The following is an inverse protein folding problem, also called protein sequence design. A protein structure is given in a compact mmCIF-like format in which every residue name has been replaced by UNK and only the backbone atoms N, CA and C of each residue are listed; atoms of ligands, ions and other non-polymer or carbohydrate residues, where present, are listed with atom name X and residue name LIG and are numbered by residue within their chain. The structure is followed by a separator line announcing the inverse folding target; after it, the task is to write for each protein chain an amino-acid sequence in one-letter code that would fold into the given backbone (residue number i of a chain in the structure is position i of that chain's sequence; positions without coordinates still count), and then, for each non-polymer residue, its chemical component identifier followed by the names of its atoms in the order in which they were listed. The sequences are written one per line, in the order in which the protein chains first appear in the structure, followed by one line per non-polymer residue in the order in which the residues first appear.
data_IF_266865090167
#
_entry.id   IF_266865090167
#
_cell.length_a   1.000
_cell.length_b   1.000
_cell.length_c   1.000
_cell.angle_alpha   90.00
_cell.angle_beta   90.00
_cell.angle_gamma   90.00
#
_symmetry.space_group_name_H-M   'P 1'
#
loop_
_entity.id
_entity.type
_entity.pdbx_description
1 polymer ?
#
# COMPACT_ATOMS: atom_id res chain seq x y z
N UNK A 1 119.49 93.70 -24.76
CA UNK A 1 120.62 93.01 -24.70
C UNK A 1 120.78 91.79 -25.08
N UNK A 2 120.98 91.63 -26.63
CA UNK A 2 121.80 92.28 -27.89
C UNK A 2 122.12 91.43 -28.66
N UNK A 3 122.40 91.69 -30.05
CA UNK A 3 122.72 92.98 -30.90
C UNK A 3 122.35 92.80 -31.94
N UNK A 4 121.86 94.03 -32.81
CA UNK A 4 122.21 94.49 -33.88
C UNK A 4 122.89 93.71 -34.68
N UNK A 5 122.68 93.64 -36.43
CA UNK A 5 123.34 93.56 -37.66
C UNK A 5 122.51 94.50 -38.39
N UNK A 6 123.68 94.87 -38.78
CA UNK A 6 123.87 96.01 -40.25
C UNK A 6 123.47 95.97 -41.03
N UNK A 7 122.86 97.22 -41.82
CA UNK A 7 122.49 97.59 -43.32
C UNK A 7 123.71 97.59 -44.05
N UNK A 8 123.46 96.60 -45.15
CA UNK A 8 124.14 96.09 -46.19
C UNK A 8 123.27 96.23 -47.53
N UNK A 9 123.89 96.84 -48.64
CA UNK A 9 122.66 97.75 -49.86
C UNK A 9 121.59 96.02 -50.14
N UNK A 10 120.46 96.10 -50.35
CA UNK A 10 120.05 95.19 -51.37
C UNK A 10 120.88 95.08 -52.85
N UNK A 11 120.60 94.35 -53.33
CA UNK A 11 120.34 93.50 -54.61
C UNK A 11 119.22 93.34 -54.90
N UNK A 12 118.87 93.65 -56.24
CA UNK A 12 117.21 93.48 -56.29
C UNK A 12 116.93 91.60 -57.14
N UNK A 13 117.18 91.32 -56.45
CA UNK A 13 116.84 89.64 -55.86
C UNK A 13 115.48 88.98 -56.01
N UNK A 14 115.18 89.23 -57.41
CA UNK A 14 113.68 88.58 -57.52
C UNK A 14 114.27 87.02 -57.82
N UNK A 15 113.70 86.19 -56.75
CA UNK A 15 113.80 84.46 -56.95
C UNK A 15 115.37 84.17 -57.47
N UNK A 16 116.20 84.57 -56.81
CA UNK A 16 117.63 84.19 -56.78
C UNK A 16 118.65 84.03 -58.39
N UNK A 17 117.43 84.91 -58.75
CA UNK A 17 118.20 85.47 -60.29
C UNK A 17 118.93 86.85 -60.13
N UNK A 18 119.99 86.92 -61.05
CA UNK A 18 120.40 88.42 -61.21
C UNK A 18 119.65 89.08 -61.86
N UNK A 19 118.93 89.81 -62.08
CA UNK A 19 118.19 90.59 -63.31
C UNK A 19 118.66 92.05 -63.68
N UNK A 20 119.95 92.29 -63.38
CA UNK A 20 120.82 93.22 -63.74
C UNK A 20 121.94 93.00 -64.98
N UNK A 21 122.04 92.12 -65.43
CA UNK A 21 122.68 91.21 -66.72
C UNK A 21 121.66 90.64 -68.15
N UNK A 22 120.22 90.65 -67.93
CA UNK A 22 119.26 90.64 -69.01
C UNK A 22 119.08 91.79 -69.75
N UNK A 23 118.73 91.05 -71.28
CA UNK A 23 118.38 92.38 -72.20
C UNK A 23 116.64 92.58 -72.10
N UNK A 24 116.41 93.20 -72.67
CA UNK A 24 115.40 93.34 -72.40
C UNK A 24 114.09 91.80 -73.10
N UNK A 25 113.80 91.48 -73.93
CA UNK A 25 113.18 89.70 -74.41
C UNK A 25 113.42 88.96 -73.12
N UNK A 26 115.00 89.11 -72.84
CA UNK A 26 114.75 87.87 -71.78
C UNK A 26 114.27 88.47 -70.00
N UNK A 27 113.99 89.19 -69.61
CA UNK A 27 113.15 89.88 -68.88
C UNK A 27 111.69 89.87 -68.88
N UNK A 28 111.08 89.82 -70.15
CA UNK A 28 110.12 89.27 -70.23
C UNK A 28 109.66 87.94 -70.28
N UNK A 29 110.58 87.42 -71.33
CA UNK A 29 110.75 85.93 -70.70
C UNK A 29 110.64 85.49 -69.20
N UNK A 30 111.47 86.04 -68.30
CA UNK A 30 111.23 85.43 -66.70
C UNK A 30 110.17 85.96 -65.98
N UNK A 31 109.20 87.35 -66.66
CA UNK A 31 108.58 87.70 -65.68
C UNK A 31 107.40 86.70 -66.10
N UNK A 32 107.45 86.38 -67.33
CA UNK A 32 106.07 85.72 -67.75
C UNK A 32 106.12 84.03 -67.55
N UNK A 33 107.85 84.10 -66.97
CA UNK A 33 108.03 82.37 -65.94
C UNK A 33 107.01 82.42 -64.71
N UNK A 34 107.79 83.79 -64.14
CA UNK A 34 107.33 84.15 -62.81
C UNK A 34 106.09 84.20 -62.69
N UNK A 35 105.41 84.56 -64.01
CA UNK A 35 103.87 84.80 -63.53
C UNK A 35 103.27 83.24 -64.03
N UNK A 36 103.56 82.50 -64.73
CA UNK A 36 103.25 80.81 -64.77
C UNK A 36 103.22 80.00 -63.63
N UNK A 37 104.89 80.55 -62.47
CA UNK A 37 105.20 79.58 -61.68
C UNK A 37 104.18 80.03 -60.50
N UNK A 38 103.67 81.89 -60.03
CA UNK A 38 102.39 82.28 -59.43
C UNK A 38 101.24 82.16 -59.36
N UNK A 39 101.10 81.94 -61.28
CA UNK A 39 99.65 80.80 -61.58
C UNK A 39 99.34 79.76 -61.23
N UNK A 40 100.54 78.79 -61.51
CA UNK A 40 100.61 77.47 -60.61
C UNK A 40 100.49 77.16 -59.41
N UNK A 41 101.19 78.11 -58.90
CA UNK A 41 101.42 78.15 -57.24
C UNK A 41 99.56 78.21 -56.75
N UNK A 42 99.35 79.41 -57.57
CA UNK A 42 97.53 79.93 -57.03
C UNK A 42 96.91 78.89 -57.78
N UNK A 43 96.46 78.19 -58.51
CA UNK A 43 95.94 76.81 -58.90
C UNK A 43 96.04 75.58 -57.76
N UNK A 44 97.28 75.10 -57.50
CA UNK A 44 97.80 74.56 -56.60
C UNK A 44 97.35 74.55 -55.03
N UNK A 45 97.76 76.14 -54.71
CA UNK A 45 96.49 76.35 -53.39
C UNK A 45 95.31 76.33 -53.64
N UNK A 46 94.70 77.01 -54.91
CA UNK A 46 93.20 76.49 -54.88
C UNK A 46 92.62 75.18 -54.78
N UNK A 47 93.32 74.33 -55.36
CA UNK A 47 93.48 72.94 -55.21
C UNK A 47 93.27 72.39 -54.12
N UNK A 48 93.81 72.83 -52.97
CA UNK A 48 94.66 72.33 -51.56
C UNK A 48 93.67 72.71 -50.78
N UNK A 49 93.09 74.04 -51.36
CA UNK A 49 91.80 75.10 -50.15
C UNK A 49 90.52 74.42 -50.21
N UNK A 50 90.55 73.58 -51.92
CA UNK A 50 89.25 72.97 -52.07
C UNK A 50 88.91 71.09 -51.66
N UNK A 51 90.45 70.96 -51.32
CA UNK A 51 90.59 69.44 -51.10
C UNK A 51 90.66 69.52 -49.79
N UNK A 52 91.07 70.49 -48.76
CA UNK A 52 90.57 70.58 -47.34
C UNK A 52 89.14 70.85 -46.83
N UNK A 53 88.49 71.77 -47.76
CA UNK A 53 86.93 72.11 -47.65
C UNK A 53 86.35 70.95 -47.47
N UNK A 54 86.66 69.96 -48.90
CA UNK A 54 86.06 68.88 -48.79
C UNK A 54 85.96 67.84 -47.80
N UNK A 55 87.18 67.15 -47.61
CA UNK A 55 87.86 66.77 -46.17
C UNK A 55 87.14 67.36 -44.95
N UNK A 56 87.03 68.74 -44.59
CA UNK A 56 86.15 69.19 -43.52
C UNK A 56 84.32 68.41 -43.81
N UNK A 57 84.38 68.87 -44.42
CA UNK A 57 82.57 68.61 -44.92
C UNK A 57 82.58 67.04 -44.52
N UNK A 58 83.64 66.41 -45.69
CA UNK A 58 83.19 64.63 -45.22
C UNK A 58 83.63 64.29 -43.26
N UNK A 59 84.32 64.87 -42.88
CA UNK A 59 84.50 64.83 -41.52
C UNK A 59 83.73 65.59 -40.70
N UNK A 60 83.02 66.83 -40.89
CA UNK A 60 81.69 67.02 -40.40
C UNK A 60 80.68 65.81 -40.74
N UNK A 61 80.08 65.76 -41.76
CA UNK A 61 78.88 64.34 -41.74
C UNK A 61 79.64 63.41 -41.30
N UNK A 62 80.46 62.90 -41.52
CA UNK A 62 81.00 61.50 -41.22
C UNK A 62 80.73 61.49 -39.27
N UNK A 63 81.20 62.65 -38.69
CA UNK A 63 81.27 63.00 -37.45
C UNK A 63 79.20 63.11 -37.04
N UNK A 64 78.53 63.82 -38.02
CA UNK A 64 77.09 63.90 -37.43
C UNK A 64 76.54 62.15 -37.48
N UNK A 65 76.71 61.46 -38.32
CA UNK A 65 76.60 60.44 -38.96
C UNK A 65 76.77 59.49 -37.41
N UNK A 66 77.93 59.60 -36.80
CA UNK A 66 78.27 58.86 -35.91
C UNK A 66 77.70 59.10 -34.50
N UNK A 67 77.60 60.25 -34.46
CA UNK A 67 76.71 60.96 -33.11
C UNK A 67 74.68 60.53 -33.32
N UNK A 68 74.95 60.73 -34.95
CA UNK A 68 73.33 60.38 -35.00
C UNK A 68 73.10 58.44 -34.72
N UNK A 69 73.94 57.69 -35.22
CA UNK A 69 74.25 56.50 -34.76
C UNK A 69 74.44 56.08 -33.34
N UNK A 70 75.55 56.79 -32.37
CA UNK A 70 75.45 56.84 -30.92
C UNK A 70 73.82 57.42 -30.48
N UNK A 71 73.56 57.60 -30.89
CA UNK A 71 71.56 58.28 -30.26
C UNK A 71 70.90 57.25 -30.80
N UNK A 72 70.65 56.54 -31.83
CA UNK A 72 70.10 55.88 -32.00
C UNK A 72 70.18 54.85 -31.66
N UNK A 73 71.36 54.23 -30.98
CA UNK A 73 71.95 52.91 -30.17
C UNK A 73 71.37 53.14 -28.76
N UNK A 74 71.56 54.68 -27.89
CA UNK A 74 71.23 54.88 -27.01
C UNK A 74 69.31 54.87 -26.63
N UNK A 75 69.36 55.31 -27.66
CA UNK A 75 67.35 54.87 -27.88
C UNK A 75 67.12 53.59 -28.01
N UNK A 76 67.48 52.58 -28.58
CA UNK A 76 67.66 51.73 -28.47
C UNK A 76 67.44 51.09 -27.38
N UNK A 77 68.66 51.03 -26.50
CA UNK A 77 69.19 50.07 -25.30
C UNK A 77 68.24 51.20 -24.65
N UNK A 78 67.54 52.31 -24.40
CA UNK A 78 66.42 52.83 -23.47
C UNK A 78 65.26 51.92 -24.11
N UNK A 79 64.35 51.82 -25.01
CA UNK A 79 63.56 51.49 -25.85
C UNK A 79 63.66 49.76 -25.08
N UNK A 80 64.75 48.92 -25.27
CA UNK A 80 64.90 48.04 -24.56
C UNK A 80 64.65 47.91 -23.33
N UNK A 81 65.29 49.05 -22.24
CA UNK A 81 65.41 48.64 -20.84
C UNK A 81 63.27 48.66 -20.52
N UNK A 82 62.98 49.65 -21.26
CA UNK A 82 61.30 50.03 -20.84
C UNK A 82 60.93 48.99 -20.82
N UNK A 83 61.67 47.59 -22.36
CA UNK A 83 60.31 46.76 -22.48
C UNK A 83 60.78 45.54 -21.48
N UNK A 84 61.82 45.31 -21.16
CA UNK A 84 62.06 45.05 -19.86
C UNK A 84 61.13 44.80 -18.65
N UNK A 85 61.38 46.16 -17.99
CA UNK A 85 60.72 46.81 -16.78
C UNK A 85 59.19 46.51 -17.27
N UNK A 86 58.37 46.62 -18.08
CA UNK A 86 56.94 46.66 -18.93
C UNK A 86 56.86 44.79 -18.31
N UNK A 87 58.02 44.00 -19.25
CA UNK A 87 58.03 42.71 -19.34
C UNK A 87 57.58 42.16 -17.50
N UNK A 88 58.46 42.54 -16.68
CA UNK A 88 58.37 42.26 -15.67
C UNK A 88 57.59 42.91 -14.79
N UNK A 89 56.98 43.70 -14.95
CA UNK A 89 55.34 44.30 -14.03
C UNK A 89 54.58 43.42 -14.50
N UNK A 90 54.17 43.04 -15.95
CA UNK A 90 53.32 42.16 -16.31
C UNK A 90 53.47 40.57 -15.70
N UNK A 91 54.62 40.22 -15.70
CA UNK A 91 54.97 39.13 -14.73
C UNK A 91 54.54 38.98 -13.49
N UNK A 92 54.84 40.04 -12.88
CA UNK A 92 54.63 40.01 -11.18
C UNK A 92 53.19 40.15 -11.39
N UNK A 93 52.53 41.07 -11.92
CA UNK A 93 50.86 41.35 -12.20
C UNK A 93 50.38 39.70 -12.37
N UNK A 94 50.66 38.71 -13.55
CA UNK A 94 50.18 37.81 -13.66
C UNK A 94 50.37 36.82 -12.72
N UNK A 95 51.77 37.13 -12.01
CA UNK A 95 51.83 36.29 -10.52
C UNK A 95 50.84 36.43 -9.32
N UNK A 96 50.26 37.89 -9.19
CA UNK A 96 49.60 38.15 -8.31
C UNK A 96 47.74 37.29 -8.82
N UNK A 97 47.90 37.59 -9.66
CA UNK A 97 46.70 37.10 -10.46
C UNK A 97 46.33 35.34 -10.40
N UNK A 98 47.40 34.66 -10.46
CA UNK A 98 47.32 33.08 -10.67
C UNK A 98 47.00 33.11 -8.85
N UNK A 99 47.69 33.80 -8.25
CA UNK A 99 47.70 33.65 -6.74
C UNK A 99 46.63 33.96 -6.35
N UNK A 100 45.65 35.36 -6.74
CA UNK A 100 44.59 35.47 -6.39
C UNK A 100 43.49 34.40 -6.63
N UNK A 101 43.44 33.98 -7.85
CA UNK A 101 42.95 32.79 -8.60
C UNK A 101 42.66 31.50 -7.76
N UNK A 102 43.87 31.01 -7.79
CA UNK A 102 44.15 29.99 -6.50
C UNK A 102 43.41 30.09 -4.73
N UNK A 103 43.58 31.57 -4.18
CA UNK A 103 42.82 31.78 -3.37
C UNK A 103 41.46 31.81 -3.32
N UNK A 104 41.07 32.30 -4.81
CA UNK A 104 39.42 32.26 -4.33
C UNK A 104 39.07 30.74 -5.02
N UNK A 105 39.74 30.03 -5.16
CA UNK A 105 39.73 28.78 -6.05
C UNK A 105 39.26 28.08 -4.32
N UNK A 106 40.22 27.90 -3.90
CA UNK A 106 40.62 27.22 -2.34
C UNK A 106 39.09 27.61 -1.54
N UNK A 107 38.86 29.10 -1.47
CA UNK A 107 38.05 29.97 -0.51
C UNK A 107 36.42 28.86 -1.01
N UNK A 108 36.25 28.80 -2.42
CA UNK A 108 35.23 28.42 -2.55
C UNK A 108 34.70 27.04 -2.34
N UNK A 109 36.26 26.40 -2.92
CA UNK A 109 35.79 24.91 -2.45
C UNK A 109 35.95 24.70 -1.20
N UNK A 110 35.90 25.80 0.16
CA UNK A 110 35.70 25.25 1.15
C UNK A 110 34.56 25.42 1.38
N UNK A 111 34.24 26.98 0.87
CA UNK A 111 32.58 27.00 1.27
C UNK A 111 31.37 26.04 0.57
N UNK A 112 31.42 25.39 -0.32
CA UNK A 112 30.91 24.38 -1.19
C UNK A 112 30.75 23.31 -0.57
N UNK A 113 32.14 22.99 0.46
CA UNK A 113 32.10 21.96 1.44
C UNK A 113 31.29 21.86 2.48
N UNK A 114 31.23 23.57 3.51
CA UNK A 114 30.24 23.57 4.66
C UNK A 114 29.26 23.65 4.27
N UNK A 115 28.98 24.24 2.72
CA UNK A 115 27.47 24.41 2.39
C UNK A 115 27.00 22.76 2.73
N UNK A 116 27.93 21.92 1.61
CA UNK A 116 27.18 20.44 1.66
C UNK A 116 27.22 19.45 2.42
N UNK A 117 28.00 20.12 3.74
CA UNK A 117 28.25 19.56 5.29
C UNK A 117 26.96 19.87 6.06
N UNK A 118 26.05 21.50 5.93
CA UNK A 118 25.30 21.53 6.58
C UNK A 118 23.96 21.26 5.68
N UNK A 119 23.88 21.13 4.62
CA UNK A 119 22.78 20.70 3.90
C UNK A 119 22.24 18.97 4.33
N UNK A 120 23.29 18.31 3.98
CA UNK A 120 23.81 16.93 4.69
C UNK A 120 23.31 16.72 5.91
N UNK A 121 23.97 17.85 7.34
CA UNK A 121 23.18 17.47 8.27
C UNK A 121 21.18 18.00 8.43
N UNK A 122 21.33 19.21 7.74
CA UNK A 122 19.44 19.60 7.69
C UNK A 122 18.76 17.83 7.08
N UNK A 123 19.08 17.56 6.32
CA UNK A 123 18.80 16.62 5.47
C UNK A 123 18.31 15.08 6.58
N UNK A 124 19.81 14.87 7.30
CA UNK A 124 19.64 14.04 8.48
C UNK A 124 18.57 14.39 9.33
N UNK A 125 18.68 15.62 9.36
CA UNK A 125 17.81 16.14 10.91
C UNK A 125 16.43 15.73 10.28
N UNK A 126 15.80 16.33 9.51
CA UNK A 126 14.67 16.33 9.11
C UNK A 126 14.09 14.73 8.68
N UNK A 127 14.77 13.71 8.47
CA UNK A 127 14.93 12.57 7.78
C UNK A 127 14.77 11.47 9.60
N UNK A 128 15.07 12.25 10.73
CA UNK A 128 15.43 11.86 12.27
C UNK A 128 13.91 12.20 12.67
N UNK A 129 13.35 13.26 12.56
CA UNK A 129 12.70 14.44 12.96
C UNK A 129 11.01 13.64 11.76
N UNK A 130 10.90 12.87 10.78
CA UNK A 130 10.04 12.35 10.35
C UNK A 130 10.35 10.86 11.06
N UNK A 131 11.01 10.25 10.94
CA UNK A 131 11.30 9.20 11.72
C UNK A 131 10.72 8.70 12.84
N UNK A 132 10.98 9.81 13.93
CA UNK A 132 10.13 9.98 15.19
C UNK A 132 8.79 10.20 15.05
N UNK A 133 8.10 11.04 14.16
CA UNK A 133 6.70 11.21 14.09
C UNK A 133 6.05 9.75 13.60
N UNK A 134 6.57 9.04 12.74
CA UNK A 134 6.31 7.99 11.96
C UNK A 134 6.29 6.76 13.55
N UNK A 135 7.20 7.12 14.45
CA UNK A 135 7.00 6.19 15.40
C UNK A 135 6.04 6.05 16.26
N UNK A 136 5.55 7.61 16.68
CA UNK A 136 4.39 8.16 17.92
C UNK A 136 3.21 7.81 17.43
N UNK A 137 3.00 7.79 15.52
CA UNK A 137 1.86 7.65 14.93
C UNK A 137 1.66 5.95 15.35
N UNK A 138 3.09 5.24 14.81
CA UNK A 138 2.66 3.87 15.30
C UNK A 138 2.46 3.55 16.68
N UNK A 139 2.79 4.21 17.56
CA UNK A 139 2.31 3.92 19.14
C UNK A 139 1.09 4.00 19.15
N UNK A 140 0.62 5.07 18.64
CA UNK A 140 -0.83 5.56 18.79
C UNK A 140 -2.25 4.92 18.43
N UNK A 141 -1.55 4.99 17.19
CA UNK A 141 -2.74 3.64 16.34
C UNK A 141 -2.24 2.25 16.94
N UNK A 142 -1.25 1.87 17.43
CA UNK A 142 -1.65 0.66 18.47
C UNK A 142 -1.85 0.63 19.76
N UNK A 143 -2.25 1.71 20.31
CA UNK A 143 -2.90 2.28 21.78
C UNK A 143 -4.56 2.28 20.85
N UNK A 144 -4.94 2.91 20.30
CA UNK A 144 -6.11 2.86 19.67
C UNK A 144 -6.93 1.60 19.04
N UNK A 145 -6.23 0.47 18.76
CA UNK A 145 -6.41 -0.70 18.26
C UNK A 145 -7.01 -1.54 19.38
N UNK A 146 -5.80 -1.66 20.57
CA UNK A 146 -6.09 -2.38 21.86
C UNK A 146 -7.17 -1.78 22.44
N UNK A 147 -7.43 -0.38 22.53
CA UNK A 147 -8.86 0.24 22.83
C UNK A 147 -9.96 -0.07 22.16
N UNK A 148 -9.69 -0.50 20.76
CA UNK A 148 -11.37 -1.47 20.36
C UNK A 148 -11.22 -2.65 20.29
N UNK A 149 -10.07 -3.24 20.32
CA UNK A 149 -9.74 -4.53 20.92
C UNK A 149 -10.94 -5.14 22.29
N UNK A 150 -10.31 -3.73 22.65
CA UNK A 150 -11.01 -4.32 24.92
C UNK A 150 -12.82 -3.54 24.89
N UNK A 151 -13.14 -2.60 23.73
CA UNK A 151 -14.16 -2.39 23.17
C UNK A 151 -15.08 -3.06 22.65
N UNK A 152 -15.00 -3.76 22.06
CA UNK A 152 -15.60 -5.15 21.28
C UNK A 152 -15.43 -6.24 22.53
N UNK A 153 -14.59 -6.43 23.15
CA UNK A 153 -14.83 -7.76 24.29
C UNK A 153 -15.38 -7.31 25.05
N UNK A 154 -15.71 -6.15 25.61
CA UNK A 154 -16.52 -5.35 26.03
C UNK A 154 -18.25 -5.77 25.99
N UNK A 155 -18.34 -5.53 24.63
CA UNK A 155 -19.54 -5.60 23.62
C UNK A 155 -20.03 -6.95 23.89
N UNK A 156 -19.04 -8.22 23.53
CA UNK A 156 -19.57 -9.35 23.45
C UNK A 156 -19.84 -10.01 25.06
N UNK A 157 -19.13 -9.64 26.34
CA UNK A 157 -19.48 -9.66 27.13
C UNK A 157 -20.76 -9.29 27.94
N UNK A 158 -21.45 -8.27 27.40
CA UNK A 158 -22.52 -7.84 27.28
C UNK A 158 -23.70 -8.71 27.24
N UNK A 159 -23.59 -8.95 25.31
CA UNK A 159 -24.34 -10.02 24.75
C UNK A 159 -24.55 -11.01 25.79
N UNK A 160 -23.35 -11.83 26.09
CA UNK A 160 -23.14 -12.97 26.96
C UNK A 160 -24.14 -13.05 27.80
N UNK A 161 -23.27 -11.73 28.90
CA UNK A 161 -24.40 -11.30 30.19
C UNK A 161 -25.76 -11.76 29.54
N UNK A 162 -26.91 -10.59 28.97
CA UNK A 162 -27.57 -10.54 28.50
C UNK A 162 -28.62 -11.75 27.95
N UNK A 163 -27.89 -12.59 27.05
CA UNK A 163 -28.38 -14.09 26.44
C UNK A 163 -28.64 -15.05 27.59
N UNK A 164 -27.28 -14.72 28.78
CA UNK A 164 -27.81 -15.64 30.26
C UNK A 164 -28.96 -15.38 31.03
N UNK A 165 -29.07 -13.83 30.97
CA UNK A 165 -30.63 -13.10 31.49
C UNK A 165 -31.45 -14.05 30.98
N UNK A 166 -31.41 -13.74 29.69
CA UNK A 166 -32.90 -13.96 28.79
C UNK A 166 -33.16 -15.80 28.95
N UNK A 167 -32.17 -16.56 28.97
CA UNK A 167 -32.01 -17.90 29.17
C UNK A 167 -32.67 -18.29 30.53
N UNK A 168 -32.18 -17.64 31.54
CA UNK A 168 -32.72 -17.49 32.56
C UNK A 168 -34.33 -17.39 33.36
N UNK A 169 -34.67 -16.31 32.31
CA UNK A 169 -35.86 -15.73 32.63
C UNK A 169 -37.06 -16.77 31.73
N UNK A 170 -36.03 -17.79 30.58
CA UNK A 170 -36.95 -18.72 29.85
C UNK A 170 -37.68 -20.02 30.70
N UNK A 171 -35.81 -20.52 31.13
CA UNK A 171 -35.98 -21.16 32.35
C UNK A 171 -37.13 -21.06 33.35
N UNK A 172 -36.90 -19.88 33.75
CA UNK A 172 -38.02 -19.67 35.26
C UNK A 172 -39.80 -19.87 34.74
N UNK A 173 -39.98 -19.06 33.59
CA UNK A 173 -41.21 -19.34 32.49
C UNK A 173 -41.62 -20.81 32.75
N UNK A 174 -40.51 -21.56 32.35
CA UNK A 174 -41.24 -22.96 31.74
C UNK A 174 -41.37 -23.77 33.38
N UNK A 175 -40.33 -23.80 34.15
CA UNK A 175 -40.77 -24.25 35.45
C UNK A 175 -41.77 -23.78 36.18
N UNK A 176 -42.26 -21.99 35.81
CA UNK A 176 -43.44 -22.05 36.73
C UNK A 176 -44.90 -22.80 35.77
N UNK A 177 -44.40 -22.49 34.16
CA UNK A 177 -45.65 -23.60 33.63
C UNK A 177 -45.64 -24.71 34.01
N UNK A 178 -44.73 -25.77 34.04
CA UNK A 178 -44.59 -27.08 34.60
C UNK A 178 -45.19 -27.20 35.85
N UNK A 179 -45.19 -26.66 36.81
CA UNK A 179 -45.77 -26.50 38.71
C UNK A 179 -46.95 -26.32 38.19
N UNK A 180 -47.40 -25.27 36.97
CA UNK A 180 -49.05 -24.54 37.25
C UNK A 180 -49.60 -26.18 36.41
N UNK A 181 -48.70 -26.70 35.35
CA UNK A 181 -49.72 -28.03 34.98
C UNK A 181 -49.48 -28.95 35.70
N UNK A 182 -48.83 -29.35 36.51
CA UNK A 182 -48.39 -30.56 38.05
C UNK A 182 -50.14 -30.40 38.94
N UNK A 183 -50.01 -29.26 39.17
CA UNK A 183 -50.65 -28.64 40.17
C UNK A 183 -52.33 -29.00 39.90
N UNK A 184 -52.43 -28.78 38.57
CA UNK A 184 -53.78 -28.35 37.39
C UNK A 184 -54.21 -30.29 37.56
N UNK A 185 -53.42 -30.60 37.36
CA UNK A 185 -53.60 -32.66 36.88
C UNK A 185 -53.31 -32.84 38.49
N UNK A 186 -53.04 -32.71 39.21
CA UNK A 186 -53.49 -33.14 40.85
C UNK A 186 -54.66 -32.92 41.13
N UNK A 187 -55.03 -31.63 41.12
CA UNK A 187 -56.57 -31.14 41.57
C UNK A 187 -57.73 -31.73 40.47
N UNK A 188 -57.34 -32.50 39.23
CA UNK A 188 -58.02 -33.22 38.64
C UNK A 188 -58.14 -34.39 39.26
N UNK A 189 -57.24 -35.03 39.25
CA UNK A 189 -56.79 -36.55 39.55
C UNK A 189 -57.80 -36.59 41.40
N UNK A 190 -58.05 -35.82 42.32
CA UNK A 190 -58.14 -35.63 43.62
C UNK A 190 -59.71 -35.39 43.25
N UNK A 191 -60.01 -34.36 42.40
CA UNK A 191 -61.25 -34.38 42.06
C UNK A 191 -62.02 -35.76 41.46
N UNK A 192 -61.73 -36.56 40.86
CA UNK A 192 -61.89 -37.95 40.40
C UNK A 192 -62.19 -38.68 41.40
N UNK A 193 -60.84 -38.79 42.75
CA UNK A 193 -60.87 -40.03 43.51
C UNK A 193 -62.06 -39.49 44.41
N UNK A 194 -62.46 -38.10 44.87
CA UNK A 194 -63.77 -38.05 45.74
C UNK A 194 -64.86 -38.04 45.22
N UNK A 195 -65.20 -37.84 44.22
CA UNK A 195 -66.29 -37.83 42.73
C UNK A 195 -66.44 -39.41 42.86
N UNK A 196 -65.20 -40.35 42.84
CA UNK A 196 -65.78 -41.61 42.25
C UNK A 196 -65.54 -42.27 44.36
N UNK A 197 -65.45 -41.72 45.18
CA UNK A 197 -65.40 -42.21 46.67
C UNK A 197 -67.12 -41.88 47.10
N UNK A 198 -67.72 -40.72 46.61
CA UNK A 198 -68.76 -40.29 46.31
C UNK A 198 -69.71 -40.93 45.99
N UNK A 199 -69.59 -41.96 44.69
CA UNK A 199 -70.37 -42.59 43.84
C UNK A 199 -70.23 -43.83 44.01
N UNK A 200 -69.38 -44.03 45.10
CA UNK A 200 -68.81 -45.62 45.89
C UNK A 200 -69.99 -45.27 47.43
N UNK A 201 -69.60 -43.98 47.90
CA UNK A 201 -70.75 -43.93 49.00
C UNK A 201 -71.87 -44.45 49.33
N UNK A 202 -72.64 -44.02 47.89
CA UNK A 202 -73.71 -43.70 47.03
C UNK A 202 -74.49 -44.77 47.28
N UNK A 203 -73.68 -45.87 46.33
CA UNK A 203 -73.91 -46.96 45.85
C UNK A 203 -73.82 -47.80 47.02
N UNK A 204 -73.21 -48.08 48.14
CA UNK A 204 -73.65 -48.39 49.36
C UNK A 204 -74.78 -48.30 50.30
N UNK A 205 -75.07 -46.97 50.27
CA UNK A 205 -76.35 -46.50 51.21
C UNK A 205 -77.45 -47.03 50.06
N UNK A 206 -77.26 -47.00 48.79
CA UNK A 206 -78.01 -47.41 48.11
C UNK A 206 -78.85 -48.96 48.68
N UNK A 207 -77.78 -49.62 48.68
CA UNK A 207 -77.96 -51.25 48.93
C UNK A 207 -78.35 -51.32 50.26
N UNK A 208 -78.03 -50.58 51.02
CA UNK A 208 -78.20 -50.45 52.41
C UNK A 208 -79.72 -50.34 52.54
N UNK A 209 -80.19 -49.72 52.16
CA UNK A 209 -81.61 -49.12 52.05
C UNK A 209 -82.51 -49.88 51.57
N UNK A 210 -81.89 -50.63 50.09
CA UNK A 210 -82.81 -51.81 49.99
C UNK A 210 -82.83 -53.06 50.68
N UNK A 211 -81.57 -53.02 51.44
CA UNK A 211 -81.32 -54.70 52.19
C UNK A 211 -82.67 -54.40 53.17
N UNK A 212 -82.40 -53.20 54.00
CA UNK A 212 -83.16 -52.53 55.19
C UNK A 212 -84.59 -52.38 54.68
N UNK A 213 -85.23 -52.33 53.57
CA UNK A 213 -86.29 -52.57 53.40
C UNK A 213 -86.60 -54.19 53.45
N UNK A 214 -86.20 -54.72 52.16
CA UNK A 214 -86.13 -56.30 52.18
C UNK A 214 -86.53 -56.62 53.59
N UNK A 215 -85.10 -56.58 54.65
CA UNK A 215 -84.99 -57.28 55.96
C UNK A 215 -86.98 -56.62 56.28
N UNK A 216 -87.21 -55.36 56.53
CA UNK A 216 -88.72 -54.82 57.08
C UNK A 216 -90.00 -55.32 56.41
N UNK A 217 -90.03 -56.09 55.28
CA UNK A 217 -90.88 -56.51 54.44
C UNK A 217 -90.57 -57.77 54.88
N UNK A 218 -89.85 -58.57 55.03
CA UNK A 218 -89.44 -59.81 55.47
C UNK A 218 -90.55 -60.41 57.38
N UNK A 219 -89.72 -58.87 58.10
CA UNK A 219 -90.51 -58.88 59.18
C UNK A 219 -91.82 -58.78 59.20
N UNK A 220 -92.54 -58.18 58.65
CA UNK A 220 -94.13 -57.77 58.62
C UNK A 220 -94.26 -59.29 57.56
N UNK A 221 -93.92 -60.00 56.34
CA UNK A 221 -94.62 -60.86 56.39
C UNK A 221 -94.06 -62.33 57.38
N UNK A 222 -93.12 -62.31 58.48
CA UNK A 222 -93.10 -63.34 59.36
C UNK A 222 -94.35 -62.78 60.45
N UNK A 223 -94.39 -61.30 60.60
CA UNK A 223 -95.48 -61.20 61.76
C UNK A 223 -96.81 -61.25 61.38
N UNK A 224 -96.96 -61.56 60.06
CA UNK A 224 -98.15 -62.17 59.35
C UNK A 224 -98.42 -63.31 59.51
N UNK A 225 -97.11 -64.08 59.03
CA UNK A 225 -97.31 -65.56 58.93
C UNK A 225 -97.93 -66.38 60.55
N UNK A 226 -96.81 -65.15 61.38
CA UNK A 226 -97.20 -65.62 62.79
C UNK A 226 -98.46 -65.38 63.11
N UNK A 227 -99.15 -64.26 62.92
CA UNK A 227 -100.20 -64.07 63.01
C UNK A 227 -101.11 -65.15 62.25
N UNK A 228 -101.40 -65.71 61.44
CA UNK A 228 -102.09 -66.82 60.62
C UNK A 228 -101.73 -67.90 61.40
N UNK A 229 -100.51 -68.10 61.44
CA UNK A 229 -100.17 -69.42 62.51
C UNK A 229 -100.69 -69.34 63.20
N UNK A 230 -100.64 -68.51 64.38
CA UNK A 230 -101.21 -68.16 65.42
C UNK A 230 -102.73 -68.81 65.24
N UNK A 231 -103.62 -68.02 64.37
CA UNK A 231 -105.31 -68.45 64.57
C UNK A 231 -105.15 -70.08 63.70
N UNK A 232 -104.24 -70.20 62.98
CA UNK A 232 -104.12 -71.75 62.55
C UNK A 232 -104.25 -72.80 63.93
N UNK A 233 -103.01 -71.94 64.79
CA UNK A 233 -102.84 -73.07 66.00
C UNK A 233 -103.84 -72.86 66.85
N UNK A 234 -104.56 -71.39 67.01
CA UNK A 234 -106.26 -71.30 67.25
C UNK A 234 -107.21 -72.22 67.14
N UNK A 235 -106.86 -72.57 65.42
CA UNK A 235 -108.13 -73.30 65.17
C UNK A 235 -107.59 -74.64 65.10
N UNK A 236 -106.52 -74.76 65.07
CA UNK A 236 -105.58 -76.66 65.74
C UNK A 236 -106.18 -76.93 67.01
N UNK A 237 -106.36 -75.94 68.11
CA UNK A 237 -106.62 -75.90 69.49
C UNK A 237 -108.13 -76.97 69.32
N UNK A 238 -109.01 -75.95 68.38
CA UNK A 238 -110.08 -75.94 68.02
C UNK A 238 -110.48 -77.64 68.06
N UNK A 239 -109.72 -77.55 66.75
CA UNK A 239 -109.69 -79.20 66.08
C UNK A 239 -108.53 -80.29 66.46
N UNK A 240 -108.07 -79.89 67.06
CA UNK A 240 -107.04 -81.02 68.18
C UNK A 240 -107.56 -81.32 69.09
N UNK A 241 -108.56 -80.48 69.98
CA UNK A 241 -109.30 -81.19 70.83
C UNK A 241 -110.54 -82.10 70.03
N UNK A 242 -110.52 -82.13 68.68
CA UNK A 242 -111.39 -82.79 67.85
C UNK A 242 -110.54 -84.50 67.33
N UNK A 243 -109.15 -83.96 66.68
CA UNK A 243 -108.39 -84.41 66.05
C UNK A 243 -107.16 -85.55 67.22
N UNK A 244 -107.17 -85.25 68.60
CA UNK A 244 -106.43 -86.00 69.82
C UNK A 244 -107.26 -87.14 69.82
N UNK A 245 -108.62 -87.46 69.09
CA UNK A 245 -109.39 -88.70 69.02
C UNK A 245 -108.81 -89.78 68.15
N UNK A 246 -108.18 -89.13 66.93
CA UNK A 246 -107.84 -89.53 65.74
C UNK A 246 -106.07 -90.12 65.67
N UNK A 247 -105.07 -89.43 65.99
CA UNK A 247 -103.55 -89.44 65.48
C UNK A 247 -103.22 -90.26 66.84
N UNK A 248 -103.66 -91.19 67.28
CA UNK A 248 -103.35 -92.30 68.22
C UNK A 248 -102.35 -93.60 67.27
N UNK A 249 -102.56 -93.26 66.14
CA UNK A 249 -102.68 -94.65 64.96
C UNK A 249 -101.31 -94.57 64.37
N UNK A 250 -100.72 -93.44 63.78
CA UNK A 250 -100.15 -93.49 62.69
C UNK A 250 -98.51 -92.89 62.51
N UNK A 251 -97.99 -93.35 63.41
CA UNK A 251 -96.58 -93.01 63.71
C UNK A 251 -95.08 -93.71 62.96
N UNK A 252 -95.85 -94.84 61.81
CA UNK A 252 -94.96 -95.80 62.00
C UNK A 252 -94.39 -96.41 60.98
N UNK A 253 -93.78 -95.39 59.82
CA UNK A 253 -93.79 -96.17 58.55
C UNK A 253 -92.08 -95.62 57.81
N UNK A 254 -91.71 -94.25 57.57
CA UNK A 254 -91.34 -93.50 57.20
C UNK A 254 -89.49 -93.42 58.32
N UNK A 255 -88.91 -94.55 58.08
CA UNK A 255 -87.67 -94.58 58.83
C UNK A 255 -86.34 -95.13 58.21
N UNK A 256 -86.61 -95.28 56.77
CA UNK A 256 -85.25 -96.53 56.07
C UNK A 256 -85.18 -96.57 54.44
N UNK A 257 -84.48 -95.66 54.21
CA UNK A 257 -83.79 -96.21 52.87
C UNK A 257 -82.22 -95.24 52.62
N UNK A 258 -81.71 -95.17 53.52
CA UNK A 258 -80.13 -94.14 53.72
C UNK A 258 -79.16 -95.29 52.84
N UNK A 259 -79.26 -96.53 53.07
CA UNK A 259 -77.62 -97.44 52.55
C UNK A 259 -77.31 -97.83 51.04
N UNK A 260 -77.70 -96.68 50.16
CA UNK A 260 -77.85 -97.02 48.59
C UNK A 260 -76.48 -96.33 48.01
N UNK A 261 -75.88 -95.44 48.95
CA UNK A 261 -75.06 -94.14 47.86
C UNK A 261 -73.52 -94.55 48.40
N UNK A 262 -73.07 -95.54 49.21
CA UNK A 262 -71.41 -95.42 49.50
C UNK A 262 -70.95 -96.17 48.28
N UNK A 263 -70.97 -96.98 47.44
CA UNK A 263 -70.01 -97.78 46.52
C UNK A 263 -69.49 -97.28 45.36
N UNK A 264 -70.30 -95.59 44.67
CA UNK A 264 -69.56 -95.29 43.44
C UNK A 264 -68.55 -94.51 43.76
N UNK A 265 -67.99 -94.02 44.67
CA UNK A 265 -66.97 -92.88 45.24
C UNK A 265 -65.60 -93.82 45.05
N UNK A 266 -65.32 -94.75 44.82
CA UNK A 266 -63.92 -95.51 44.35
C UNK A 266 -63.39 -95.74 42.95
N UNK A 267 -64.47 -95.75 42.08
CA UNK A 267 -63.91 -95.66 40.87
C UNK A 267 -63.85 -94.23 39.96
N UNK A 268 -64.22 -93.01 40.56
CA UNK A 268 -64.05 -91.77 39.94
C UNK A 268 -63.00 -91.19 40.45
N UNK A 269 -61.70 -91.64 41.84
CA UNK A 269 -60.70 -91.22 42.30
C UNK A 269 -59.70 -91.84 41.38
N UNK A 270 -59.65 -92.46 40.59
CA UNK A 270 -58.32 -93.14 39.35
C UNK A 270 -58.62 -92.56 38.20
N UNK A 271 -59.86 -92.26 38.02
CA UNK A 271 -59.81 -91.35 36.08
C UNK A 271 -59.07 -89.98 36.86
N UNK A 272 -59.53 -89.10 37.52
CA UNK A 272 -59.15 -88.05 38.13
C UNK A 272 -57.85 -87.88 38.41
N UNK A 273 -57.05 -88.74 38.54
CA UNK A 273 -55.18 -88.43 38.89
C UNK A 273 -55.14 -88.55 37.43
N UNK A 274 -55.19 -88.74 36.38
CA UNK A 274 -55.04 -89.41 35.02
C UNK A 274 -55.10 -87.96 34.72
N UNK A 275 -56.09 -87.54 34.48
CA UNK A 275 -56.79 -86.25 33.85
C UNK A 275 -55.58 -85.33 34.66
N UNK A 276 -55.83 -84.92 35.69
CA UNK A 276 -54.90 -84.00 36.22
C UNK A 276 -53.40 -83.79 35.82
N UNK A 277 -52.79 -85.21 35.40
CA UNK A 277 -51.67 -85.44 34.80
C UNK A 277 -51.59 -84.79 33.12
N UNK A 278 -52.36 -84.77 32.81
CA UNK A 278 -52.46 -84.65 31.40
C UNK A 278 -52.41 -83.04 30.89
N UNK A 279 -53.50 -82.63 31.71
CA UNK A 279 -53.94 -81.42 32.15
C UNK A 279 -52.65 -80.82 32.16
N UNK A 280 -51.67 -80.59 33.51
CA UNK A 280 -50.37 -80.08 33.50
C UNK A 280 -49.54 -80.10 32.77
N UNK A 281 -49.39 -81.08 31.76
CA UNK A 281 -48.35 -81.31 30.83
C UNK A 281 -49.04 -80.09 29.32
N UNK A 282 -50.25 -80.01 29.44
CA UNK A 282 -50.92 -79.06 28.67
C UNK A 282 -50.53 -77.72 28.81
N UNK A 283 -51.21 -77.53 30.01
CA UNK A 283 -50.45 -75.89 30.80
C UNK A 283 -48.86 -75.54 30.48
N UNK A 284 -48.19 -76.79 30.69
CA UNK A 284 -46.42 -76.34 30.87
C UNK A 284 -46.41 -76.07 28.98
N UNK A 285 -47.10 -76.78 27.87
CA UNK A 285 -46.80 -76.21 26.45
C UNK A 285 -47.59 -75.31 26.77
N UNK A 286 -48.94 -74.67 27.14
CA UNK A 286 -49.46 -73.06 26.69
C UNK A 286 -48.35 -72.40 27.36
N UNK A 287 -47.94 -72.18 28.29
CA UNK A 287 -46.97 -71.73 29.03
C UNK A 287 -45.81 -71.10 28.60
N UNK A 288 -45.30 -72.26 27.69
CA UNK A 288 -44.04 -71.79 26.56
C UNK A 288 -43.96 -71.45 24.83
N UNK A 289 -45.42 -71.48 25.12
CA UNK A 289 -45.77 -70.85 23.65
C UNK A 289 -46.23 -69.61 23.74
N UNK A 290 -47.29 -69.02 25.12
CA UNK A 290 -47.04 -67.68 24.95
C UNK A 290 -45.92 -67.38 25.80
N UNK A 291 -45.25 -67.78 25.82
CA UNK A 291 -43.45 -67.13 25.92
C UNK A 291 -42.92 -67.08 24.67
N UNK A 292 -43.13 -68.02 24.11
CA UNK A 292 -42.45 -67.85 22.48
C UNK A 292 -43.21 -66.65 21.57
N UNK A 293 -44.35 -66.55 21.94
CA UNK A 293 -45.58 -65.56 20.78
C UNK A 293 -45.31 -64.19 21.53
N UNK A 294 -44.92 -64.24 22.95
CA UNK A 294 -44.40 -62.72 23.60
C UNK A 294 -43.37 -62.50 22.67
N UNK A 295 -41.85 -63.14 23.30
CA UNK A 295 -40.67 -63.35 22.05
C UNK A 295 -41.12 -62.55 20.93
N UNK A 296 -41.78 -63.48 19.54
CA UNK A 296 -41.93 -62.59 18.76
C UNK A 296 -42.77 -61.24 18.25
N UNK A 297 -43.64 -61.18 19.75
CA UNK A 297 -44.44 -59.69 19.74
C UNK A 297 -43.19 -58.64 19.73
N UNK A 298 -42.50 -58.66 20.87
CA UNK A 298 -41.17 -57.90 20.88
C UNK A 298 -39.85 -57.73 19.92
N UNK A 299 -40.04 -59.17 19.15
CA UNK A 299 -38.79 -58.86 18.05
C UNK A 299 -39.42 -58.66 16.68
N UNK A 300 -40.77 -58.60 16.45
CA UNK A 300 -41.97 -57.79 15.59
C UNK A 300 -41.41 -56.03 15.59
N UNK A 301 -41.41 -55.33 16.93
CA UNK A 301 -41.87 -54.30 17.43
C UNK A 301 -40.30 -53.69 17.15
N UNK A 302 -38.88 -55.04 17.65
CA UNK A 302 -38.00 -54.10 17.43
C UNK A 302 -37.56 -54.27 16.08
N UNK A 303 -38.17 -54.71 14.63
CA UNK A 303 -38.06 -54.85 13.51
C UNK A 303 -38.56 -53.49 12.52
N UNK A 304 -40.08 -53.13 13.39
CA UNK A 304 -40.58 -51.91 13.05
C UNK A 304 -39.67 -50.63 13.58
N UNK A 305 -39.24 -50.36 14.79
CA UNK A 305 -37.96 -49.34 15.05
C UNK A 305 -36.70 -49.32 14.38
N UNK A 306 -36.23 -50.66 13.77
CA UNK A 306 -34.89 -50.91 13.21
C UNK A 306 -35.44 -50.72 11.56
N UNK A 307 -36.47 -50.69 10.90
CA UNK A 307 -36.55 -50.24 9.77
C UNK A 307 -37.12 -48.68 9.76
N UNK A 308 -37.99 -48.29 10.72
CA UNK A 308 -37.70 -46.57 10.97
C UNK A 308 -36.35 -46.30 10.75
N UNK A 309 -35.50 -46.10 11.65
CA UNK A 309 -34.08 -45.86 11.29
C UNK A 309 -33.56 -46.07 10.41
N UNK A 310 -33.54 -47.23 9.76
CA UNK A 310 -32.88 -47.55 8.81
C UNK A 310 -33.47 -46.08 7.21
N UNK A 311 -34.52 -46.11 7.38
CA UNK A 311 -35.63 -45.29 6.62
C UNK A 311 -34.65 -43.90 6.97
N UNK A 312 -34.49 -43.89 7.80
CA UNK A 312 -33.65 -41.99 8.46
C UNK A 312 -32.75 -41.82 7.98
N UNK A 313 -31.75 -42.92 8.30
CA UNK A 313 -30.35 -43.04 7.99
C UNK A 313 -30.07 -42.87 6.01
N UNK A 314 -31.34 -43.55 5.32
CA UNK A 314 -31.17 -43.18 4.19
C UNK A 314 -31.45 -41.97 3.90
N UNK A 315 -32.30 -41.65 3.73
CA UNK A 315 -32.69 -39.83 3.91
C UNK A 315 -31.93 -39.11 4.33
N UNK A 316 -30.70 -38.94 5.05
CA UNK A 316 -29.99 -38.78 5.68
C UNK A 316 -28.85 -38.62 4.43
N UNK A 317 -28.72 -40.33 4.18
CA UNK A 317 -27.48 -40.61 3.44
C UNK A 317 -27.78 -39.78 1.82
N UNK A 318 -28.85 -39.47 1.54
CA UNK A 318 -29.33 -38.99 0.35
C UNK A 318 -29.25 -37.36 0.14
N UNK A 319 -29.52 -37.04 1.23
CA UNK A 319 -29.16 -35.83 1.67
C UNK A 319 -27.75 -35.28 1.46
N UNK A 320 -27.24 -35.95 1.99
CA UNK A 320 -25.45 -35.61 2.34
C UNK A 320 -24.91 -35.90 0.83
N UNK A 321 -25.36 -36.75 0.07
CA UNK A 321 -24.68 -37.17 -0.88
C UNK A 321 -24.96 -35.89 -2.06
N UNK A 322 -26.67 -35.10 -2.17
CA UNK A 322 -26.49 -34.25 -2.74
C UNK A 322 -25.87 -32.69 -2.45
N UNK A 323 -25.77 -32.38 -1.31
CA UNK A 323 -24.82 -31.56 -0.49
C UNK A 323 -23.23 -31.82 -0.96
N UNK A 324 -22.92 -32.73 -0.99
CA UNK A 324 -21.30 -33.42 -1.33
C UNK A 324 -21.10 -32.80 -3.15
N UNK A 325 -22.56 -33.40 -3.91
CA UNK A 325 -22.44 -32.97 -5.69
C UNK A 325 -22.56 -31.37 -5.41
N UNK A 326 -22.99 -30.52 -5.05
CA UNK A 326 -23.24 -29.28 -5.09
C UNK A 326 -21.79 -28.58 -4.48
N UNK A 327 -21.53 -29.21 -3.24
CA UNK A 327 -20.29 -28.75 -3.00
C UNK A 327 -18.86 -29.08 -4.07
N UNK A 328 -18.95 -29.88 -4.88
CA UNK A 328 -17.81 -30.55 -5.49
C UNK A 328 -17.86 -29.38 -6.42
N UNK A 329 -19.31 -29.40 -7.48
CA UNK A 329 -19.44 -28.44 -8.62
C UNK A 329 -19.19 -27.25 -7.96
N UNK A 330 -19.28 -26.58 -6.39
CA UNK A 330 -19.14 -25.05 -6.31
C UNK A 330 -17.25 -25.32 -5.91
N UNK A 331 -16.80 -26.53 -5.62
CA UNK A 331 -15.24 -26.62 -5.91
C UNK A 331 -14.52 -26.77 -7.06
N UNK A 332 -15.07 -26.86 -8.21
CA UNK A 332 -14.72 -26.84 -9.33
C UNK A 332 -14.68 -25.22 -10.17
N UNK A 333 -15.92 -24.84 -9.92
CA UNK A 333 -16.13 -23.39 -10.65
C UNK A 333 -15.10 -22.76 -9.56
N UNK A 334 -14.93 -22.40 -8.34
CA UNK A 334 -13.90 -21.74 -7.32
C UNK A 334 -12.41 -22.11 -7.73
N UNK A 335 -12.56 -22.95 -8.72
CA UNK A 335 -10.57 -23.68 -8.92
C UNK A 335 -10.80 -23.26 -10.46
N UNK A 336 -11.40 -23.64 -11.45
CA UNK A 336 -11.55 -22.91 -12.92
C UNK A 336 -11.28 -20.93 -12.64
N UNK A 337 -12.06 -20.37 -11.72
CA UNK A 337 -12.14 -18.91 -11.64
C UNK A 337 -10.36 -18.57 -10.89
N UNK A 338 -10.07 -19.23 -10.18
CA UNK A 338 -8.40 -18.81 -9.52
C UNK A 338 -8.01 -19.32 -10.66
N UNK A 339 -7.78 -20.12 -11.63
CA UNK A 339 -7.13 -20.77 -12.81
C UNK A 339 -7.18 -19.42 -13.68
N UNK A 340 -7.89 -18.93 -14.31
CA UNK A 340 -8.94 -18.17 -14.80
C UNK A 340 -7.90 -16.77 -14.42
N UNK A 341 -8.04 -15.99 -13.25
CA UNK A 341 -7.96 -15.37 -12.90
C UNK A 341 -5.83 -15.33 -12.73
N UNK A 342 -5.48 -16.03 -12.39
CA UNK A 342 -3.75 -16.61 -12.56
C UNK A 342 -3.37 -16.30 -14.04
N UNK A 343 -3.85 -16.96 -14.67
CA UNK A 343 -3.93 -17.04 -16.50
C UNK A 343 -3.63 -15.54 -16.97
N UNK A 344 -4.58 -14.59 -16.43
CA UNK A 344 -4.68 -13.21 -16.69
C UNK A 344 -4.14 -12.31 -16.24
N UNK A 345 -3.55 -12.64 -14.49
CA UNK A 345 -2.32 -11.63 -14.30
C UNK A 345 -0.73 -12.04 -15.25
N UNK A 346 -0.38 -12.96 -14.95
CA UNK A 346 0.77 -13.87 -15.62
C UNK A 346 0.40 -12.74 -16.82
N UNK A 347 -0.22 -13.13 -18.03
CA UNK A 347 -0.67 -12.62 -19.40
C UNK A 347 -0.35 -10.84 -19.08
N UNK A 348 -0.85 -10.40 -18.60
CA UNK A 348 -0.75 -8.44 -18.37
C UNK A 348 0.68 -8.57 -17.51
N UNK A 349 1.26 -8.87 -16.79
CA UNK A 349 2.57 -8.96 -16.69
C UNK A 349 3.03 -8.89 -17.67
N UNK A 350 3.01 -10.39 -18.35
CA UNK A 350 3.99 -10.59 -19.94
C UNK A 350 4.06 -9.04 -21.05
N UNK A 351 2.37 -8.69 -20.75
CA UNK A 351 2.17 -7.68 -21.72
C UNK A 351 2.94 -6.16 -21.49
N UNK A 352 2.61 -6.65 -20.01
CA UNK A 352 3.55 -4.66 -19.48
C UNK A 352 4.93 -4.89 -19.65
N UNK A 353 5.59 -6.17 -19.29
CA UNK A 353 6.96 -6.17 -19.60
C UNK A 353 7.31 -6.19 -21.07
N UNK A 354 6.52 -6.66 -21.96
CA UNK A 354 6.90 -6.40 -23.58
C UNK A 354 6.64 -5.00 -24.29
N UNK A 355 5.56 -4.49 -23.27
CA UNK A 355 5.53 -2.91 -23.56
C UNK A 355 6.76 -1.84 -22.85
N UNK A 356 6.79 -2.31 -21.36
CA UNK A 356 8.26 -1.55 -21.63
C UNK A 356 9.34 -1.67 -22.12
N UNK A 357 9.76 -3.09 -21.94
CA UNK A 357 10.67 -3.59 -23.46
C UNK A 357 10.96 -3.16 -24.22
N UNK A 358 9.65 -3.07 -24.88
CA UNK A 358 9.80 -2.14 -26.38
C UNK A 358 9.70 -0.48 -26.48
N UNK A 359 9.40 -0.17 -25.25
CA UNK A 359 9.71 1.65 -24.59
C UNK A 359 11.48 2.00 -24.56
N UNK A 360 11.91 0.82 -24.10
CA UNK A 360 13.43 0.71 -23.59
C UNK A 360 14.02 1.06 -24.79
N UNK A 361 13.84 -0.44 -25.86
CA UNK A 361 14.88 -0.24 -27.42
C UNK A 361 14.45 0.75 -27.66
N UNK A 362 13.31 1.19 -28.09
CA UNK A 362 13.15 2.53 -28.69
C UNK A 362 13.78 3.52 -28.33
N UNK A 363 14.00 3.62 -26.84
CA UNK A 363 14.98 4.98 -26.18
C UNK A 363 15.96 4.82 -26.23
N UNK A 364 16.82 3.44 -26.60
CA UNK A 364 18.30 3.03 -26.73
C UNK A 364 18.47 3.37 -27.95
N UNK A 365 17.75 3.45 -29.02
CA UNK A 365 17.97 3.32 -30.48
C UNK A 365 17.69 4.43 -30.82
N UNK A 366 17.05 5.37 -29.41
CA UNK A 366 17.08 6.69 -29.88
C UNK A 366 18.30 7.58 -29.55
N UNK A 367 18.43 7.29 -28.41
CA UNK A 367 19.40 7.57 -27.61
C UNK A 367 20.88 7.23 -28.63
N UNK A 368 21.35 6.19 -28.98
CA UNK A 368 21.97 5.70 -29.80
C UNK A 368 22.60 6.87 -31.07
N UNK A 369 21.38 6.98 -31.96
CA UNK A 369 21.58 8.03 -32.87
C UNK A 369 21.93 9.44 -32.81
N UNK A 370 20.81 9.90 -31.38
CA UNK A 370 21.55 10.98 -31.01
C UNK A 370 23.02 11.16 -30.66
N UNK A 371 23.98 10.13 -30.09
CA UNK A 371 25.26 9.47 -30.28
C UNK A 371 26.14 10.07 -31.30
N UNK A 372 25.60 9.20 -32.30
CA UNK A 372 25.85 9.12 -33.95
C UNK A 372 25.92 10.56 -34.46
N UNK A 373 24.96 11.08 -34.41
CA UNK A 373 24.69 12.39 -35.04
C UNK A 373 25.65 13.73 -34.06
N UNK A 374 25.49 13.38 -32.65
CA UNK A 374 26.60 14.02 -31.97
C UNK A 374 28.40 13.98 -32.30
N UNK A 375 28.65 12.79 -32.48
CA UNK A 375 29.82 12.10 -33.01
C UNK A 375 30.13 12.44 -34.23
N UNK A 376 29.13 12.77 -35.13
CA UNK A 376 29.92 13.17 -36.71
C UNK A 376 29.33 15.02 -36.67
N UNK A 377 28.28 15.49 -35.66
CA UNK A 377 28.77 16.82 -35.62
C UNK A 377 30.00 17.21 -34.69
N UNK A 378 30.86 16.65 -34.30
CA UNK A 378 32.25 17.03 -33.18
C UNK A 378 33.58 16.86 -34.30
N UNK A 379 33.21 16.05 -35.34
CA UNK A 379 33.68 15.33 -36.42
C UNK A 379 34.10 16.77 -37.34
N UNK A 380 32.83 16.96 -38.20
CA UNK A 380 32.82 18.20 -38.85
C UNK A 380 33.17 19.43 -38.30
N UNK A 381 32.59 20.24 -36.96
CA UNK A 381 33.67 20.94 -36.14
C UNK A 381 35.00 21.02 -36.30
N UNK A 382 35.39 19.92 -35.65
CA UNK A 382 37.20 19.33 -35.49
C UNK A 382 37.95 19.65 -36.93
N UNK A 383 37.11 19.03 -37.96
CA UNK A 383 37.61 19.24 -39.71
C UNK A 383 37.49 20.67 -39.93
N UNK A 384 36.82 21.67 -39.53
CA UNK A 384 35.87 22.80 -40.29
C UNK A 384 37.11 23.59 -39.23
N UNK A 385 37.29 23.37 -37.75
CA UNK A 385 38.25 24.17 -37.07
C UNK A 385 40.01 24.05 -37.33
N UNK A 386 40.24 23.12 -38.05
CA UNK A 386 41.50 22.33 -38.62
C UNK A 386 41.85 23.40 -40.14
N UNK A 387 40.72 23.61 -40.69
CA UNK A 387 40.68 23.89 -42.03
C UNK A 387 40.69 25.54 -42.16
N UNK A 388 40.46 26.12 -41.08
CA UNK A 388 40.40 27.22 -41.19
C UNK A 388 41.28 28.11 -40.37
N UNK A 389 42.32 27.48 -39.79
CA UNK A 389 43.93 27.78 -38.96
C UNK A 389 43.17 29.31 -38.03
N UNK A 390 42.54 29.09 -37.27
CA UNK A 390 41.45 29.86 -36.36
C UNK A 390 42.56 29.63 -35.01
N UNK A 391 43.01 31.16 -34.59
CA UNK A 391 43.38 30.98 -33.21
C UNK A 391 42.77 30.44 -32.27
N UNK A 392 43.49 29.42 -31.70
CA UNK A 392 42.48 28.42 -30.44
C UNK A 392 41.93 29.37 -29.52
N UNK A 393 42.75 30.22 -29.32
CA UNK A 393 42.44 31.03 -27.71
C UNK A 393 41.04 31.68 -28.04
N UNK A 394 40.60 32.62 -29.24
CA UNK A 394 39.63 33.17 -29.67
C UNK A 394 38.68 32.44 -29.91
N UNK A 395 38.69 30.95 -30.38
CA UNK A 395 37.46 30.19 -31.15
C UNK A 395 37.22 29.68 -29.38
N UNK A 396 37.83 28.96 -28.30
CA UNK A 396 37.45 28.85 -26.72
C UNK A 396 36.83 29.89 -26.72
N UNK A 397 37.24 31.43 -26.85
CA UNK A 397 36.26 32.21 -25.97
C UNK A 397 34.93 32.56 -26.75
N UNK A 398 34.85 32.69 -27.91
CA UNK A 398 33.22 32.93 -28.68
C UNK A 398 32.91 31.61 -28.29
N UNK A 399 32.88 30.46 -28.15
CA UNK A 399 32.41 29.18 -28.36
C UNK A 399 31.61 29.33 -26.62
N UNK A 400 32.99 29.30 -25.97
CA UNK A 400 32.03 29.66 -24.25
C UNK A 400 31.13 31.17 -24.28
N UNK A 401 31.15 32.06 -24.89
CA UNK A 401 29.95 33.05 -24.43
C UNK A 401 28.68 32.79 -25.21
N UNK A 402 28.81 31.74 -26.42
CA UNK A 402 28.17 31.16 -27.20
C UNK A 402 27.13 30.07 -26.23
N UNK A 403 27.90 29.51 -25.49
CA UNK A 403 27.31 28.53 -25.03
C UNK A 403 26.80 29.45 -23.25
N UNK A 404 27.33 30.14 -22.82
CA UNK A 404 27.07 30.87 -21.43
C UNK A 404 25.35 31.66 -22.56
N UNK A 405 25.20 32.36 -23.65
CA UNK A 405 24.43 32.66 -24.37
C UNK A 405 22.94 31.50 -24.38
N UNK A 406 23.78 30.20 -25.21
CA UNK A 406 22.30 28.99 -24.63
C UNK A 406 22.19 28.88 -24.04
N UNK A 407 22.35 28.50 -22.88
CA UNK A 407 22.26 28.13 -21.18
C UNK A 407 21.29 29.15 -21.00
N UNK A 408 21.71 30.80 -20.66
CA UNK A 408 20.90 31.56 -20.43
C UNK A 408 19.44 31.51 -20.91
N UNK A 409 19.10 31.19 -22.59
CA UNK A 409 17.89 30.90 -23.56
C UNK A 409 17.03 29.74 -23.14
N UNK A 410 18.03 28.59 -22.58
CA UNK A 410 17.39 27.44 -22.01
C UNK A 410 16.71 27.38 -21.01
N UNK A 411 17.58 28.35 -19.94
CA UNK A 411 17.03 27.94 -18.53
C UNK A 411 16.04 29.34 -18.95
N UNK A 412 15.76 30.32 -19.59
CA UNK A 412 14.62 31.24 -19.66
C UNK A 412 13.40 30.65 -20.56
N UNK A 413 13.37 29.27 -20.97
CA UNK A 413 12.75 28.78 -21.71
C UNK A 413 12.20 27.63 -20.29
N UNK A 414 12.49 27.22 -19.88
CA UNK A 414 12.27 26.25 -18.64
C UNK A 414 11.73 27.33 -17.82
N UNK A 415 12.23 27.98 -16.98
CA UNK A 415 11.26 29.37 -16.45
C UNK A 415 9.91 29.67 -16.95
N UNK A 416 9.89 30.16 -17.63
CA UNK A 416 8.67 30.42 -19.12
C UNK A 416 7.90 29.30 -18.88
N UNK A 417 8.36 28.27 -19.16
CA UNK A 417 7.31 26.63 -19.38
C UNK A 417 6.96 26.45 -18.18
N UNK A 418 7.59 26.71 -16.89
CA UNK A 418 7.19 26.55 -15.28
C UNK A 418 6.08 27.54 -15.02
N UNK A 419 6.65 29.00 -15.61
CA UNK A 419 5.41 29.75 -15.01
C UNK A 419 3.96 29.47 -16.26
N UNK A 420 4.44 29.34 -17.21
CA UNK A 420 3.13 28.68 -17.81
C UNK A 420 2.51 27.51 -17.33
N UNK A 421 2.85 26.80 -16.83
CA UNK A 421 2.02 25.67 -15.66
C UNK A 421 1.61 26.20 -14.85
N UNK A 422 2.57 26.94 -14.35
CA UNK A 422 1.75 27.74 -12.52
C UNK A 422 0.77 28.08 -12.71
N UNK A 423 0.55 29.24 -14.00
CA UNK A 423 -0.44 30.06 -14.52
C UNK A 423 -1.81 29.16 -14.73
N UNK A 424 -1.55 28.92 -15.57
CA UNK A 424 -2.63 27.47 -16.09
C UNK A 424 -2.91 26.56 -14.78
N UNK A 425 -2.40 26.20 -13.70
CA UNK A 425 -2.88 25.32 -12.55
C UNK A 425 -3.27 26.55 -11.55
N UNK A 426 -3.19 27.79 -11.14
CA UNK A 426 -3.95 28.66 -10.84
C UNK A 426 -5.42 29.08 -11.49
N UNK A 427 -5.24 28.89 -13.04
CA UNK A 427 -6.63 29.10 -13.25
C UNK A 427 -7.83 28.14 -13.73
N UNK A 428 -6.96 26.94 -13.11
CA UNK A 428 -7.93 25.92 -13.35
C UNK A 428 -8.47 25.32 -11.63
N UNK A 429 -7.63 25.86 -10.83
CA UNK A 429 -7.71 25.73 -9.40
C UNK A 429 -9.04 27.36 -9.05
N UNK A 430 -9.02 28.40 -9.54
CA UNK A 430 -9.64 29.51 -9.88
C UNK A 430 -11.05 29.10 -10.60
N UNK A 431 -11.18 28.17 -11.65
CA UNK A 431 -12.45 27.49 -12.10
C UNK A 431 -13.13 26.40 -10.90
N UNK A 432 -11.96 25.77 -10.80
CA UNK A 432 -12.73 24.68 -9.54
C UNK A 432 -13.81 25.29 -8.09
N UNK A 433 -12.59 26.36 -7.60
CA UNK A 433 -13.13 27.85 -6.92
C UNK A 433 -14.67 28.21 -7.01
N UNK A 434 -14.70 28.42 -8.53
CA UNK A 434 -15.84 29.13 -9.34
C UNK A 434 -17.33 28.67 -9.00
N UNK A 435 -16.75 27.13 -9.76
CA UNK A 435 -17.78 26.13 -9.56
C UNK A 435 -18.11 25.70 -8.43
N UNK A 436 -17.53 25.39 -7.24
CA UNK A 436 -17.87 25.41 -5.84
C UNK A 436 -18.83 26.34 -5.45
N UNK A 437 -18.43 27.78 -5.39
CA UNK A 437 -19.19 28.88 -5.21
C UNK A 437 -20.62 28.89 -5.50
N UNK A 438 -20.59 28.65 -7.03
CA UNK A 438 -21.90 28.57 -7.83
C UNK A 438 -23.21 27.52 -7.50
N UNK A 439 -22.09 26.18 -7.11
CA UNK A 439 -22.88 25.17 -6.61
C UNK A 439 -23.69 25.40 -4.99
N UNK A 440 -23.08 26.29 -3.99
CA UNK A 440 -23.46 27.01 -2.49
C UNK A 440 -24.20 27.72 -2.77
N UNK A 441 -24.57 28.71 -3.97
CA UNK A 441 -25.84 29.35 -4.44
C UNK A 441 -26.57 28.94 -5.00
N UNK A 442 -26.42 27.46 -5.53
CA UNK A 442 -27.92 26.46 -5.60
C UNK A 442 -28.00 26.93 -7.42
N UNK A 443 -26.98 26.94 -8.07
CA UNK A 443 -26.31 27.86 -9.32
C UNK A 443 -26.19 26.50 -9.74
N UNK A 444 -26.68 25.62 -11.02
CA UNK A 444 -25.73 24.20 -11.51
C UNK A 444 -25.07 24.67 -12.74
N UNK A 445 -24.17 23.68 -12.77
CA UNK A 445 -22.91 23.79 -13.83
C UNK A 445 -23.36 23.67 -15.30
N UNK A 446 -25.17 23.38 -15.20
CA UNK A 446 -25.50 23.20 -16.61
C UNK A 446 -26.10 24.66 -16.87
N UNK A 447 -26.32 25.58 -16.07
CA UNK A 447 -26.68 26.93 -16.34
C UNK A 447 -25.94 28.04 -16.72
N UNK A 448 -24.93 27.86 -16.98
CA UNK A 448 -23.41 28.60 -17.21
C UNK A 448 -23.53 28.72 -18.71
N UNK A 449 -24.31 28.11 -19.65
CA UNK A 449 -24.28 28.38 -21.15
C UNK A 449 -22.97 27.98 -21.92
N UNK A 450 -21.89 27.65 -21.28
CA UNK A 450 -20.84 27.79 -22.02
C UNK A 450 -19.57 26.69 -20.81
N UNK A 451 -18.82 26.01 -21.34
CA UNK A 451 -17.74 25.44 -21.08
C UNK A 451 -16.46 25.88 -20.54
N UNK A 452 -16.17 26.18 -19.59
CA UNK A 452 -14.46 26.78 -19.17
C UNK A 452 -13.69 25.71 -20.31
N UNK A 453 -12.61 26.21 -21.04
CA UNK A 453 -11.46 26.01 -21.55
C UNK A 453 -10.06 25.24 -20.78
N UNK A 454 -10.32 24.41 -20.37
CA UNK A 454 -8.85 23.70 -19.65
C UNK A 454 -7.85 23.87 -20.29
N UNK A 455 -6.30 24.64 -20.21
CA UNK A 455 -5.59 24.05 -20.93
C UNK A 455 -5.00 22.72 -20.77
N UNK A 456 -4.54 21.94 -21.67
CA UNK A 456 -4.38 20.44 -21.02
C UNK A 456 -2.34 20.94 -22.36
N UNK A 457 -1.64 21.22 -21.69
CA UNK A 457 -0.59 21.62 -21.93
C UNK A 457 0.39 20.15 -22.21
N UNK A 458 0.52 19.97 -23.14
CA UNK A 458 1.20 18.65 -23.82
C UNK A 458 2.43 18.68 -23.51
N UNK A 459 2.73 17.80 -22.48
CA UNK A 459 4.34 17.09 -22.31
C UNK A 459 5.17 17.30 -20.88
N UNK A 460 3.94 18.58 -19.76
CA UNK A 460 4.70 19.00 -18.33
C UNK A 460 3.74 17.78 -17.56
N UNK A 461 4.75 16.97 -17.50
CA UNK A 461 3.97 16.42 -15.87
C UNK A 461 3.32 17.03 -14.75
N UNK A 462 2.20 17.75 -14.70
CA UNK A 462 1.47 18.26 -13.34
C UNK A 462 2.19 17.77 -12.28
N UNK A 463 2.87 18.41 -11.24
CA UNK A 463 3.51 17.64 -10.09
C UNK A 463 2.25 16.92 -9.22
N UNK A 464 2.31 16.29 -7.91
CA UNK A 464 2.13 15.37 -7.50
C UNK A 464 0.47 15.51 -7.20
N UNK A 465 -0.28 16.95 -7.57
CA UNK A 465 -1.48 16.66 -7.32
C UNK A 465 -2.44 16.62 -9.03
N UNK A 466 -1.60 16.00 -10.01
CA UNK A 466 -1.96 15.84 -11.38
C UNK A 466 -2.30 14.47 -11.20
N UNK A 467 -2.13 13.29 -10.26
CA UNK A 467 -2.61 12.27 -10.28
C UNK A 467 -4.10 11.70 -9.67
N UNK A 468 -4.99 13.50 -9.27
CA UNK A 468 -6.24 13.13 -8.89
C UNK A 468 -7.57 13.58 -9.35
N UNK A 469 -6.93 14.40 -11.06
CA UNK A 469 -8.22 14.83 -12.13
C UNK A 469 -8.11 13.79 -13.18
N UNK A 470 -7.54 12.92 -13.39
CA UNK A 470 -7.95 11.95 -14.28
C UNK A 470 -9.31 10.64 -13.91
N UNK A 471 -10.58 11.00 -13.63
CA UNK A 471 -11.24 10.47 -13.40
C UNK A 471 -12.70 10.56 -14.50
#
# INVERSE_FOLDING_TARGET
MGPKKAKGKAADNVDGVDTTKMNREQLEVYAHKILDEMEREREERNFFQLERDKLRTFWEITRHQLDEARATIRNKEREKEEMAENHEAELKLYKQKVKHLMYEHQTNLSETKAEHLVALKLAQDDHVAQENELIKDKTELKKIQKEQELAYMNEIRALKLHDSEEMANIIKKFESEAVDMEQKYEQKLTSQYESLILKHRMEITEVEERKNAQIASLIKNHETAFAEMKNYYNDITLNNLSLIKSMKEQMEVMRNSEERIKKQVRELTTENKKYSADLKTSQEMVAELNRQLANYEKDKQCLVNTKRRLSVVLKDLENLKWENEVLELRFEKCQSERDELHARFVSAIFELQQKTGLKNVLLEKKLEKLSDLLEQREAQISEVLAAAQLDPAAVVNVNKKLEDMLNRKNTAIQDLQYELAKVCKAHDDLLAAYESKLQEYGIPKSELGFQPMRMRIAGTKLGPAGLVTSQ
#
